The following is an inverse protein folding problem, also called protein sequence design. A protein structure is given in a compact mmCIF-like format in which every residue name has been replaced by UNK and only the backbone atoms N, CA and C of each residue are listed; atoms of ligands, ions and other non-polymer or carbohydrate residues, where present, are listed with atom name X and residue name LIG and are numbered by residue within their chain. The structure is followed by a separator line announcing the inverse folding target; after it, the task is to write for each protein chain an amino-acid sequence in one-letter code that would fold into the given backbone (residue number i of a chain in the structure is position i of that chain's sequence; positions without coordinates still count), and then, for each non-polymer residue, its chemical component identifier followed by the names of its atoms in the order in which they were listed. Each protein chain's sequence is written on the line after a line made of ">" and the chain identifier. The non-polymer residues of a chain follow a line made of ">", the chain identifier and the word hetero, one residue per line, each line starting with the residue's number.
data_IF_662038963059
#
_entry.id   IF_662038963059
#
_cell.length_a   1.000
_cell.length_b   1.000
_cell.length_c   1.000
_cell.angle_alpha   90.00
_cell.angle_beta   90.00
_cell.angle_gamma   90.00
#
_symmetry.space_group_name_H-M   'P 1'
#
loop_
_entity.id
_entity.type
_entity.pdbx_description
1 polymer ?
#
# COMPACT_ATOMS: atom_id res chain seq x y z
N UNK A 1 14.58 -4.28 -6.09
CA UNK A 1 14.04 -4.75 -5.68
C UNK A 1 14.21 -6.05 -4.76
N UNK A 2 13.74 -5.60 -3.50
CA UNK A 2 14.06 -7.57 -2.43
C UNK A 2 13.51 -9.00 -2.95
N UNK A 3 14.55 -9.70 -3.11
CA UNK A 3 13.47 -11.13 -3.76
C UNK A 3 13.00 -11.30 -2.74
N UNK A 4 13.30 -11.23 -1.32
CA UNK A 4 12.66 -12.18 -0.52
C UNK A 4 11.62 -11.16 0.22
N UNK A 5 11.03 -10.38 -0.35
CA UNK A 5 9.77 -9.11 0.72
C UNK A 5 8.45 -10.12 0.25
N UNK A 6 7.80 -10.39 1.18
CA UNK A 6 6.75 -11.05 0.93
C UNK A 6 5.62 -10.16 1.74
N UNK A 7 4.89 -9.51 1.29
CA UNK A 7 3.55 -8.44 1.47
C UNK A 7 3.21 -8.88 2.56
N UNK A 8 3.10 -8.47 3.94
CA UNK A 8 2.17 -8.31 4.70
C UNK A 8 1.04 -7.46 5.28
N UNK A 9 -0.28 -8.07 5.71
CA UNK A 9 -1.42 -7.64 6.00
C UNK A 9 -1.59 -6.63 7.16
N UNK A 10 -1.86 -5.38 6.74
CA UNK A 10 -1.64 -4.64 8.21
C UNK A 10 -2.60 -4.11 8.50
N UNK A 11 -3.53 -3.87 9.62
CA UNK A 11 -4.78 -3.09 9.87
C UNK A 11 -5.08 -2.13 9.71
N UNK A 12 -6.14 -0.96 9.31
CA UNK A 12 -5.96 -0.25 9.73
C UNK A 12 -6.21 0.13 11.19
N UNK A 13 -6.48 1.91 11.91
CA UNK A 13 -7.10 1.84 12.37
C UNK A 13 -8.84 1.54 12.74
N UNK A 14 -9.31 1.09 13.50
CA UNK A 14 -10.53 0.18 13.89
C UNK A 14 -11.20 -1.14 13.47
N UNK A 15 -9.68 -1.47 12.85
CA UNK A 15 -9.89 -2.49 12.28
C UNK A 15 -10.65 -2.85 11.01
N UNK A 16 -11.41 -2.16 10.33
CA UNK A 16 -12.91 -2.14 9.24
C UNK A 16 -12.07 -2.54 8.02
N UNK A 17 -10.50 -2.33 7.89
CA UNK A 17 -10.08 -2.93 6.66
C UNK A 17 -8.45 -3.04 6.69
N UNK A 18 -8.16 -4.07 5.75
CA UNK A 18 -6.90 -4.37 5.90
C UNK A 18 -6.01 -4.41 5.27
N UNK A 19 -4.67 -3.87 4.70
CA UNK A 19 -3.93 -2.97 3.56
C UNK A 19 -2.32 -3.32 3.55
N UNK A 20 -2.10 -3.82 2.32
CA UNK A 20 -0.65 -3.73 2.24
C UNK A 20 -0.34 -3.23 0.91
N UNK A 21 1.34 -4.02 0.34
CA UNK A 21 1.66 -3.54 -1.11
C UNK A 21 2.76 -4.34 -1.65
N UNK A 22 1.81 -4.48 -2.78
CA UNK A 22 2.46 -5.13 -3.94
C UNK A 22 3.39 -4.26 -4.83
N UNK A 23 4.64 -4.81 -5.51
CA UNK A 23 5.34 -4.06 -6.14
C UNK A 23 5.54 -4.86 -7.55
N UNK A 24 5.25 -5.39 -7.72
CA UNK A 24 5.11 -6.73 -9.09
C UNK A 24 3.95 -7.62 -9.13
N UNK A 25 4.30 -8.66 -9.91
CA UNK A 25 2.77 -9.16 -10.48
C UNK A 25 2.85 -10.68 -8.93
N UNK A 26 4.24 -11.29 -8.86
CA UNK A 26 4.33 -12.38 -8.11
C UNK A 26 3.97 -12.10 -6.73
N UNK A 27 4.30 -10.58 -6.11
CA UNK A 27 3.49 -10.03 -4.51
C UNK A 27 2.22 -10.06 -4.92
N UNK A 28 1.13 -9.66 -6.13
CA UNK A 28 0.12 -10.12 -6.22
C UNK A 28 -0.62 -11.96 -6.05
N UNK A 29 0.84 -12.47 -7.05
CA UNK A 29 -0.41 -13.77 -6.70
C UNK A 29 -0.05 -14.41 -5.25
N UNK A 30 1.38 -13.57 -4.72
CA UNK A 30 1.33 -14.39 -3.36
C UNK A 30 0.38 -14.28 -2.21
N UNK A 31 -0.55 -12.96 -2.80
CA UNK A 31 -1.75 -12.24 -1.58
C UNK A 31 -3.09 -13.13 -2.05
N UNK A 32 -3.04 -13.97 -2.91
CA UNK A 32 -3.95 -14.37 -3.61
C UNK A 32 -4.17 -16.09 -3.03
N UNK A 33 -4.53 -16.85 -1.84
CA UNK A 33 -4.44 -18.37 -2.16
C UNK A 33 -4.95 -19.06 -3.00
N UNK A 34 -5.65 -18.25 -4.32
CA UNK A 34 -6.68 -19.15 -5.07
C UNK A 34 -5.86 -18.52 -6.35
N UNK A 35 -5.27 -19.33 -7.02
CA UNK A 35 -4.91 -18.68 -8.50
C UNK A 35 -5.53 -18.17 -9.18
N UNK A 36 -7.14 -18.18 -8.91
CA UNK A 36 -8.34 -17.71 -10.44
C UNK A 36 -8.76 -16.93 -10.16
N UNK A 37 -8.36 -15.78 -9.48
CA UNK A 37 -8.78 -13.99 -8.86
C UNK A 37 -7.72 -13.26 -9.10
N UNK A 38 -6.24 -13.37 -9.81
CA UNK A 38 -5.26 -12.72 -9.59
C UNK A 38 -5.60 -11.48 -10.87
N UNK A 39 -6.35 -10.51 -10.10
CA UNK A 39 -6.13 -9.21 -11.02
C UNK A 39 -4.34 -8.80 -11.26
N UNK A 40 -4.47 -8.41 -12.87
CA UNK A 40 -3.17 -7.96 -13.39
C UNK A 40 -2.82 -6.81 -12.74
N UNK A 41 -1.31 -6.78 -12.23
CA UNK A 41 -1.00 -5.90 -11.37
C UNK A 41 -0.44 -3.86 -12.43
N UNK A 42 -1.31 -3.89 -11.82
CA UNK A 42 -1.02 -2.23 -12.35
C UNK A 42 -1.90 -1.98 -13.73
N UNK A 43 -3.33 -3.08 -13.42
CA UNK A 43 -4.08 -2.66 -14.43
C UNK A 43 -4.66 -1.33 -15.05
N UNK A 44 -4.58 -0.78 -14.17
CA UNK A 44 -5.04 0.71 -14.79
C UNK A 44 -4.15 1.75 -15.32
N UNK A 45 -2.98 1.60 -15.59
CA UNK A 45 -1.55 1.97 -16.43
C UNK A 45 -1.15 3.04 -15.27
N UNK A 46 -1.59 3.18 -13.91
CA UNK A 46 -0.65 4.10 -13.31
C UNK A 46 0.33 4.19 -12.40
N UNK A 47 1.14 4.99 -12.30
CA UNK A 47 2.42 4.74 -11.36
C UNK A 47 2.27 4.22 -9.92
N UNK A 48 0.65 4.04 -9.40
CA UNK A 48 0.56 3.56 -8.17
C UNK A 48 -1.28 3.45 -8.13
N UNK A 49 -1.75 2.61 -7.78
CA UNK A 49 -3.36 2.42 -7.30
C UNK A 49 -3.83 1.55 -6.05
N UNK A 50 -4.90 1.65 -5.84
CA UNK A 50 -5.35 0.69 -4.86
C UNK A 50 -6.50 -0.24 -5.28
N UNK A 51 -6.42 -1.21 -5.06
CA UNK A 51 -7.37 -2.42 -5.58
C UNK A 51 -8.11 -3.00 -4.34
N UNK A 52 -9.43 -2.71 -4.69
CA UNK A 52 -10.45 -3.14 -3.18
C UNK A 52 -11.16 -4.78 -3.29
N UNK A 53 -10.47 -5.81 -2.79
CA UNK A 53 -11.41 -6.66 -2.47
C UNK A 53 -11.86 -6.94 -1.02
N UNK A 54 -12.91 -8.02 -0.90
CA UNK A 54 -13.65 -8.56 -0.09
C UNK A 54 -15.03 -7.32 0.68
N UNK A 55 -15.79 -6.54 -0.33
CA UNK A 55 -15.99 -5.28 -0.71
C UNK A 55 -15.29 -4.40 0.39
N UNK A 56 -14.05 -4.42 0.02
CA UNK A 56 -13.35 -3.35 -0.10
C UNK A 56 -13.06 -3.41 1.78
N UNK A 57 -12.54 -4.22 2.44
CA UNK A 57 -11.37 -4.90 3.46
C UNK A 57 -10.71 -4.85 3.03
N UNK A 58 -10.00 -5.35 2.39
CA UNK A 58 -9.23 -6.07 2.35
C UNK A 58 -8.37 -5.12 0.95
N UNK A 59 -7.55 -4.29 1.20
CA UNK A 59 -6.92 -3.06 0.08
C UNK A 59 -5.75 -3.58 -0.28
N UNK A 60 -4.92 -3.45 -1.41
CA UNK A 60 -3.74 -3.99 -1.72
C UNK A 60 -3.66 -2.94 -3.27
N UNK A 61 -1.96 -2.25 -1.97
CA UNK A 61 -1.50 -0.68 -2.67
C UNK A 61 -0.37 -1.71 -3.52
N UNK A 62 -0.58 -0.99 -5.36
CA UNK A 62 0.46 -1.63 -5.99
C UNK A 62 1.02 -0.29 -6.68
N UNK A 63 2.49 -0.28 -6.24
CA UNK A 63 3.60 0.41 -6.86
C UNK A 63 4.42 -0.13 -8.09
N UNK A 64 4.35 0.52 -9.29
CA UNK A 64 5.16 -0.07 -9.98
C UNK A 64 6.73 0.61 -10.02
N UNK A 65 7.50 0.67 -11.10
CA UNK A 65 8.69 0.93 -11.15
C UNK A 65 9.42 1.93 -10.70
N UNK A 66 10.22 2.52 -9.65
CA UNK A 66 10.90 3.44 -9.14
C UNK A 66 12.15 3.61 -9.31
N UNK A 67 12.57 3.47 -10.15
CA UNK A 67 13.91 3.13 -10.20
C UNK A 67 14.83 4.59 -10.75
N UNK A 68 13.70 5.43 -11.09
CA UNK A 68 13.63 6.73 -11.87
C UNK A 68 13.20 7.98 -11.09
N UNK A 69 13.02 7.23 -9.86
CA UNK A 69 11.95 8.30 -8.83
C UNK A 69 12.61 8.64 -8.11
N UNK A 70 12.90 10.21 -7.23
CA UNK A 70 13.54 10.33 -6.30
C UNK A 70 12.23 9.90 -5.33
N UNK A 71 12.85 10.04 -3.60
CA UNK A 71 11.95 8.57 -2.78
C UNK A 71 10.70 9.74 -2.45
N UNK A 72 10.86 11.51 -2.72
CA UNK A 72 9.87 12.14 -2.14
C UNK A 72 8.94 11.93 -3.16
N UNK A 73 9.05 11.65 -4.24
CA UNK A 73 7.68 11.35 -5.41
C UNK A 73 7.19 10.04 -4.95
N UNK A 74 7.99 8.90 -4.48
CA UNK A 74 7.65 7.24 -4.20
C UNK A 74 6.39 7.62 -2.77
N UNK A 75 7.11 8.61 -1.85
CA UNK A 75 6.25 8.75 -0.41
C UNK A 75 5.09 9.41 -1.00
N UNK A 76 5.30 10.62 -1.79
CA UNK A 76 3.96 10.89 -2.36
C UNK A 76 2.72 10.23 -3.08
N UNK A 77 3.57 9.53 -3.85
CA UNK A 77 2.11 8.27 -4.38
C UNK A 77 1.78 7.38 -3.21
N UNK A 78 2.77 6.90 -2.59
CA UNK A 78 2.11 6.04 -1.58
C UNK A 78 1.28 7.00 -0.33
N UNK A 79 1.43 8.18 -0.35
CA UNK A 79 0.46 8.91 0.51
C UNK A 79 -0.44 9.35 0.01
N UNK A 80 -1.05 9.30 -1.25
CA UNK A 80 -2.18 9.80 -2.25
C UNK A 80 -2.57 8.02 -2.11
N UNK A 81 -1.91 6.94 -2.40
CA UNK A 81 -2.68 5.74 -1.97
C UNK A 81 -3.01 5.53 -0.65
N UNK A 82 -2.74 5.79 0.51
CA UNK A 82 -2.88 6.05 1.74
C UNK A 82 -4.70 6.70 2.17
N UNK A 83 -4.54 7.87 1.48
CA UNK A 83 -5.86 8.66 1.49
C UNK A 83 -6.84 8.05 1.13
N UNK A 84 -6.69 7.06 -0.08
CA UNK A 84 -8.03 6.51 -0.99
C UNK A 84 -8.28 4.76 0.45
N UNK A 85 -7.23 5.01 0.59
CA UNK A 85 -7.98 3.92 1.92
C UNK A 85 -8.26 4.25 3.07
N UNK A 86 -8.17 5.49 3.40
CA UNK A 86 -8.42 5.68 4.58
C UNK A 86 -10.47 6.31 3.77
N UNK A 87 -10.53 6.87 3.14
CA UNK A 87 -12.01 6.52 2.48
C UNK A 87 -12.81 6.38 2.27
N UNK A 88 -11.63 5.38 1.66
CA UNK A 88 -12.83 3.42 1.99
C UNK A 88 -13.03 2.52 3.22
N UNK A 89 -12.16 2.74 4.36
CA UNK A 89 -12.23 2.68 5.71
C UNK A 89 -13.55 3.76 6.13
N UNK A 90 -13.60 5.00 5.91
CA UNK A 90 -14.33 5.73 6.71
C UNK A 90 -15.72 5.08 6.20
N UNK A 91 -15.66 4.68 4.76
CA UNK A 91 -17.28 4.46 4.26
C UNK A 91 -17.54 3.08 4.57
N UNK A 92 -16.92 2.30 5.27
CA UNK A 92 -17.10 1.21 5.98
C UNK A 92 -17.59 1.40 7.22
N UNK A 93 -16.94 2.24 8.05
CA UNK A 93 -17.11 2.53 9.49
C UNK A 93 -18.91 2.97 9.74
N UNK A 94 -19.50 3.76 8.37
CA UNK A 94 -20.68 3.90 8.18
C UNK A 94 -21.21 5.90 8.79
N UNK A 95 -19.58 6.42 9.65
CA UNK A 95 -19.38 7.26 10.05
C UNK A 95 -19.28 8.99 9.07
N UNK A 96 -20.16 9.49 9.19
CA UNK A 96 -20.24 10.55 7.86
C UNK A 96 -19.20 11.65 8.88
N UNK A 97 -19.04 11.48 9.48
CA UNK A 97 -18.17 13.05 10.33
C UNK A 97 -17.29 12.65 11.34
N UNK A 98 -16.39 11.79 11.12
CA UNK A 98 -14.97 11.05 11.97
C UNK A 98 -14.53 12.40 11.91
N UNK A 99 -13.91 12.85 13.10
CA UNK A 99 -12.73 14.06 13.25
C UNK A 99 -11.87 14.43 12.15
N UNK A 100 -11.49 15.48 12.37
CA UNK A 100 -10.66 16.00 11.64
C UNK A 100 -9.14 15.46 12.14
N UNK A 101 -9.34 15.54 13.16
CA UNK A 101 -7.38 14.90 13.98
C UNK A 101 -7.65 13.59 13.76
N UNK A 102 -8.49 13.00 13.53
CA UNK A 102 -9.16 11.68 13.40
C UNK A 102 -8.80 11.07 11.88
N UNK A 103 -8.83 11.94 11.25
CA UNK A 103 -8.95 11.60 9.61
C UNK A 103 -7.32 11.57 9.27
N UNK A 104 -6.50 13.08 9.98
CA UNK A 104 -5.33 13.02 9.91
C UNK A 104 -4.40 11.97 10.82
N UNK A 105 -4.53 11.77 11.27
CA UNK A 105 -3.75 10.78 12.23
C UNK A 105 -3.73 9.27 11.61
N UNK A 106 -5.16 8.57 10.75
CA UNK A 106 -5.51 7.68 10.55
C UNK A 106 -4.39 7.67 8.98
N UNK A 107 -4.94 8.56 7.75
CA UNK A 107 -3.89 8.72 6.66
C UNK A 107 -2.50 8.68 7.50
N UNK A 108 -1.97 9.55 8.26
CA UNK A 108 -0.50 9.48 8.69
C UNK A 108 -0.14 8.35 8.77
N UNK A 109 -0.57 7.13 9.62
CA UNK A 109 -0.23 5.96 10.12
C UNK A 109 0.11 4.79 8.69
N UNK A 110 -1.42 5.26 8.10
CA UNK A 110 -1.36 3.90 6.78
C UNK A 110 -0.12 4.69 5.81
N UNK A 111 -0.02 5.84 5.84
CA UNK A 111 0.98 6.37 4.94
C UNK A 111 2.42 5.61 5.51
N UNK A 112 2.73 6.19 6.81
CA UNK A 112 3.62 5.30 7.10
C UNK A 112 4.02 4.18 7.53
N UNK A 113 3.25 3.17 7.60
CA UNK A 113 3.37 1.97 7.14
C UNK A 113 3.44 1.52 5.76
N UNK A 114 2.81 1.96 4.88
CA UNK A 114 3.38 2.25 3.34
C UNK A 114 4.49 2.47 2.98
N UNK A 115 5.46 3.39 3.63
CA UNK A 115 6.57 4.05 3.61
C UNK A 115 7.74 2.54 3.95
N UNK A 116 7.34 2.40 5.26
CA UNK A 116 8.17 1.16 5.87
C UNK A 116 8.28 0.00 4.74
N UNK A 117 6.71 -0.78 4.19
CA UNK A 117 6.76 -1.76 3.57
C UNK A 117 6.85 -1.56 2.11
N UNK A 118 7.49 -0.29 1.39
CA UNK A 118 8.49 0.23 0.65
C UNK A 118 10.13 0.08 0.94
N UNK A 119 10.60 0.19 1.70
CA UNK A 119 11.80 0.01 2.55
C UNK A 119 12.15 -0.76 2.93
N UNK A 120 11.12 -1.97 3.12
CA UNK A 120 11.38 -3.35 3.24
C UNK A 120 11.37 -4.38 2.01
N UNK A 121 10.70 -3.51 0.95
CA UNK A 121 10.77 -4.18 -0.17
C UNK A 121 11.83 -3.40 -1.29
N UNK A 122 13.01 -3.12 -0.76
CA UNK A 122 13.74 -2.19 -1.37
C UNK A 122 15.04 -3.71 -1.32
N UNK A 123 15.44 -3.98 -2.38
CA UNK A 123 17.11 -4.94 -2.34
C UNK A 123 18.12 -3.81 -1.62
N UNK A 124 18.27 -3.65 -0.12
CA UNK A 124 19.30 -3.95 0.30
C UNK A 124 21.12 -4.03 -0.28
N UNK A 125 21.23 -3.70 -1.36
CA UNK A 125 22.43 -3.32 -2.12
C UNK A 125 23.05 -2.13 -1.13
N UNK A 126 23.40 -2.26 0.16
CA UNK A 126 23.96 -1.08 0.95
C UNK A 126 26.06 -1.08 0.47
N UNK A 127 25.37 0.09 -0.58
CA UNK A 127 26.73 0.75 -0.49
C UNK A 127 26.53 1.23 0.77
N UNK A 128 27.70 0.77 1.58
CA UNK A 128 28.50 1.47 2.40
C UNK A 128 29.10 2.11 1.79
N UNK A 129 29.08 3.21 1.40
CA UNK A 129 29.12 4.64 0.61
C UNK A 129 29.34 5.58 1.86
N UNK A 130 30.47 5.54 2.47
CA UNK A 130 31.39 6.65 3.01
C UNK A 130 30.84 7.65 3.37
N UNK A 131 31.09 8.39 4.89
CA UNK A 131 31.85 9.20 5.45
C UNK A 131 30.63 9.97 6.46
#
# INVERSE_FOLDING_TARGET
>A
MNTDYVPEWYITPFEHSKYTLARNQMHMDLLFDDMNDSDEFLSLGCPAQVDYYDDGRHCIVQLGETQDKSLIIVHGLLLHEAVHIWQRTKHLMGEKEPSIEFEAYSIQRIAQDLFAMYEESESHDQEQNSV
#
